data_IF_932166955582
#
_entry.id   IF_932166955582
#
_cell.length_a   1.000
_cell.length_b   1.000
_cell.length_c   1.000
_cell.angle_alpha   90.00
_cell.angle_beta   90.00
_cell.angle_gamma   90.00
#
_symmetry.space_group_name_H-M   'P 1'
#
loop_
_entity.id
_entity.type
_entity.pdbx_description
1 polymer ?
#
# COMPACT_ATOMS: atom_id res chain seq x y z
N UNK A 1 -32.19 28.52 -49.34
CA UNK A 1 -32.52 26.64 -49.39
C UNK A 1 -31.85 26.40 -48.50
N UNK A 2 -32.98 26.30 -47.38
CA UNK A 2 -32.59 26.17 -46.10
C UNK A 2 -33.37 24.62 -45.52
N UNK A 3 -32.85 24.00 -45.03
CA UNK A 3 -32.84 22.53 -44.76
C UNK A 3 -32.96 23.02 -43.13
N UNK A 4 -34.10 22.63 -42.60
CA UNK A 4 -34.27 22.24 -40.83
C UNK A 4 -34.12 20.80 -40.55
N UNK A 5 -33.44 20.56 -39.45
CA UNK A 5 -33.05 19.31 -38.83
C UNK A 5 -34.19 19.15 -37.59
N UNK A 6 -34.88 18.11 -37.34
CA UNK A 6 -35.88 18.26 -36.29
C UNK A 6 -35.22 17.64 -35.46
N UNK A 7 -35.57 18.11 -34.20
CA UNK A 7 -35.39 18.27 -32.62
C UNK A 7 -36.29 16.57 -32.67
N UNK A 8 -35.58 16.07 -31.58
CA UNK A 8 -36.42 14.53 -31.20
C UNK A 8 -36.42 14.65 -29.95
N UNK A 9 -37.51 15.28 -28.45
CA UNK A 9 -37.43 15.14 -27.44
C UNK A 9 -38.38 14.05 -26.80
N UNK A 10 -37.28 13.19 -26.50
CA UNK A 10 -37.80 11.97 -25.46
C UNK A 10 -38.05 12.31 -24.04
N UNK A 11 -38.70 11.95 -23.96
CA UNK A 11 -39.95 12.11 -22.30
C UNK A 11 -39.25 10.95 -21.61
N UNK A 12 -38.69 10.92 -19.96
CA UNK A 12 -38.97 9.77 -19.22
C UNK A 12 -38.93 10.80 -17.78
N UNK A 13 -40.37 10.64 -17.36
CA UNK A 13 -41.39 10.29 -16.48
C UNK A 13 -40.45 9.30 -15.46
N UNK A 14 -40.57 9.98 -14.22
CA UNK A 14 -40.10 9.80 -13.03
C UNK A 14 -40.97 8.03 -12.43
N UNK A 15 -41.00 7.36 -11.38
CA UNK A 15 -41.90 7.23 -10.14
C UNK A 15 -40.99 7.66 -8.92
N UNK A 16 -41.69 7.95 -8.23
CA UNK A 16 -42.04 8.02 -6.62
C UNK A 16 -41.34 6.79 -6.17
N UNK A 17 -40.58 6.71 -5.01
CA UNK A 17 -40.78 5.73 -3.97
C UNK A 17 -40.73 6.22 -2.32
N UNK A 18 -41.73 6.63 -1.90
CA UNK A 18 -41.58 6.91 -0.46
C UNK A 18 -40.91 6.06 0.19
N UNK A 19 -40.66 6.14 1.55
CA UNK A 19 -40.07 5.27 2.97
C UNK A 19 -39.42 6.22 3.38
N UNK A 20 -39.92 6.73 4.26
CA UNK A 20 -39.14 6.68 6.23
C UNK A 20 -39.91 5.97 6.47
N UNK A 21 -39.16 5.37 7.55
CA UNK A 21 -40.34 5.89 8.94
C UNK A 21 -38.77 6.39 10.16
N UNK A 22 -39.13 7.14 10.85
CA UNK A 22 -38.86 7.52 12.14
C UNK A 22 -38.49 6.77 13.55
N UNK A 23 -37.57 7.21 13.93
CA UNK A 23 -37.20 7.00 15.36
C UNK A 23 -38.35 6.72 16.33
N UNK A 24 -38.23 6.67 17.34
CA UNK A 24 -38.96 6.53 18.83
C UNK A 24 -37.73 5.48 19.91
N UNK A 25 -36.98 6.35 20.70
CA UNK A 25 -36.90 6.61 22.08
C UNK A 25 -37.59 5.31 23.14
N UNK A 26 -36.00 5.78 24.14
CA UNK A 26 -36.16 5.87 25.36
C UNK A 26 -36.99 4.48 26.20
N UNK A 27 -36.48 4.19 27.87
CA UNK A 27 -35.59 4.35 28.65
C UNK A 27 -35.46 3.20 29.36
N UNK A 28 -34.45 2.94 29.97
CA UNK A 28 -34.58 2.42 31.54
C UNK A 28 -33.27 2.68 32.60
N UNK A 29 -33.54 3.24 33.41
CA UNK A 29 -32.37 3.40 34.46
C UNK A 29 -32.32 2.24 35.46
N UNK A 30 -31.55 2.10 36.19
CA UNK A 30 -30.09 2.78 36.40
C UNK A 30 -29.66 1.97 38.12
N UNK A 31 -29.08 2.23 38.49
CA UNK A 31 -28.25 2.03 40.05
C UNK A 31 -27.61 0.63 40.67
N UNK A 32 -26.71 0.28 41.32
CA UNK A 32 -25.72 0.80 42.25
C UNK A 32 -24.89 0.18 43.06
N UNK A 33 -23.45 1.25 43.18
CA UNK A 33 -22.70 1.03 44.26
C UNK A 33 -21.50 -0.54 44.03
N UNK A 34 -20.41 -0.47 44.14
CA UNK A 34 -19.64 0.48 45.42
C UNK A 34 -18.51 0.35 45.64
N UNK A 35 -18.05 1.17 45.79
CA UNK A 35 -16.49 1.53 46.15
C UNK A 35 -15.89 0.75 47.33
N UNK A 36 -14.94 0.45 47.42
CA UNK A 36 -13.16 0.65 48.34
C UNK A 36 -11.97 0.87 47.92
N UNK A 37 -11.09 1.65 48.32
CA UNK A 37 -10.05 2.23 48.17
C UNK A 37 -9.39 0.95 49.33
N UNK A 38 -7.65 1.40 49.10
CA UNK A 38 -6.98 1.47 50.13
C UNK A 38 -5.74 0.92 49.92
N UNK A 39 -4.58 1.25 48.99
CA UNK A 39 -3.26 2.26 49.69
C UNK A 39 -2.35 1.08 50.35
N UNK A 40 -1.10 0.88 50.21
CA UNK A 40 -0.02 0.79 50.43
C UNK A 40 1.68 0.71 50.18
N UNK A 41 1.81 1.60 50.61
CA UNK A 41 3.64 1.84 49.63
C UNK A 41 4.52 1.44 50.11
N UNK A 42 5.55 1.59 49.90
CA UNK A 42 7.15 1.18 50.25
C UNK A 42 7.88 0.19 49.36
N UNK A 43 9.02 0.36 48.57
CA UNK A 43 10.24 1.12 48.76
C UNK A 43 11.20 -0.22 48.34
N UNK A 44 12.10 -0.48 47.45
CA UNK A 44 13.20 -0.56 47.83
C UNK A 44 14.30 -0.65 46.29
N UNK A 45 15.20 0.02 46.64
CA UNK A 45 16.09 0.50 45.67
C UNK A 45 17.32 -0.67 45.52
N UNK A 46 18.07 -1.48 44.99
CA UNK A 46 19.37 -1.71 44.80
C UNK A 46 19.30 -3.40 44.61
N UNK A 47 19.39 -3.56 42.97
CA UNK A 47 20.64 -4.48 42.57
C UNK A 47 20.31 -4.45 41.11
N UNK A 48 21.13 -3.89 40.44
CA UNK A 48 21.93 -4.10 39.27
C UNK A 48 23.44 -4.83 39.43
N UNK A 49 23.62 -5.70 38.62
CA UNK A 49 24.16 -5.76 37.27
C UNK A 49 24.16 -6.93 36.32
N UNK A 50 24.51 -7.40 35.46
CA UNK A 50 25.27 -6.31 33.98
C UNK A 50 24.27 -6.91 32.94
N UNK A 51 24.74 -5.98 31.66
CA UNK A 51 24.49 -5.84 30.35
C UNK A 51 24.65 -7.39 29.88
N UNK A 52 23.76 -8.50 29.16
CA UNK A 52 23.41 -9.24 28.28
C UNK A 52 23.36 -9.00 27.36
N UNK A 53 24.03 -8.38 26.43
CA UNK A 53 23.69 -8.17 24.74
C UNK A 53 23.17 -9.12 24.21
N UNK A 54 21.55 -9.87 23.94
CA UNK A 54 20.99 -10.27 23.21
C UNK A 54 20.69 -9.05 22.10
N UNK A 55 21.40 -8.70 21.20
CA UNK A 55 20.85 -8.08 19.97
C UNK A 55 20.48 -9.16 19.03
N UNK A 56 18.98 -9.74 19.19
CA UNK A 56 17.61 -9.75 18.30
C UNK A 56 17.22 -8.23 18.39
N UNK A 57 17.49 -7.61 17.35
CA UNK A 57 17.18 -6.19 16.82
C UNK A 57 15.44 -7.12 16.55
N UNK A 58 14.33 -6.52 16.68
CA UNK A 58 13.22 -6.46 16.83
C UNK A 58 12.58 -6.25 15.17
N UNK A 59 12.46 -8.06 14.80
CA UNK A 59 10.97 -7.97 14.13
C UNK A 59 10.26 -8.82 14.43
N UNK A 60 9.62 -8.78 15.62
CA UNK A 60 8.54 -9.71 16.24
C UNK A 60 6.84 -8.96 15.63
N UNK A 61 7.16 -8.53 14.84
CA UNK A 61 5.67 -7.51 14.51
C UNK A 61 4.68 -7.66 13.02
N UNK A 62 5.57 -7.72 12.05
CA UNK A 62 5.12 -7.98 10.67
C UNK A 62 4.56 -9.34 10.60
N UNK A 63 5.58 -10.36 11.20
CA UNK A 63 4.84 -11.61 11.09
C UNK A 63 3.44 -12.18 11.75
N UNK A 64 2.89 -10.68 12.48
CA UNK A 64 1.11 -10.98 12.76
C UNK A 64 0.81 -10.25 11.96
N UNK A 65 1.19 -9.17 11.10
CA UNK A 65 0.47 -8.58 9.99
C UNK A 65 0.44 -8.98 8.33
N UNK A 66 1.14 -9.89 8.26
CA UNK A 66 1.48 -10.49 7.08
C UNK A 66 1.38 -11.46 6.85
N UNK A 67 0.84 -12.53 6.04
CA UNK A 67 0.36 -13.93 5.85
C UNK A 67 1.56 -14.61 5.58
N UNK A 68 1.96 -15.76 6.88
CA UNK A 68 3.44 -16.14 6.91
C UNK A 68 4.50 -16.80 5.33
N UNK A 69 3.43 -17.01 4.12
CA UNK A 69 3.98 -16.90 3.22
C UNK A 69 4.61 -15.28 2.35
N UNK A 70 4.02 -14.37 3.01
CA UNK A 70 4.41 -13.27 2.07
C UNK A 70 5.67 -12.67 2.73
N UNK A 71 5.71 -12.98 4.17
CA UNK A 71 7.12 -12.72 4.81
C UNK A 71 8.10 -13.22 4.33
N UNK A 72 8.15 -14.34 4.11
CA UNK A 72 8.89 -15.37 3.67
C UNK A 72 9.41 -15.21 2.19
N UNK A 73 8.10 -14.87 1.34
CA UNK A 73 8.51 -13.93 0.28
C UNK A 73 9.13 -13.28 -0.06
N UNK A 74 8.79 -11.79 0.46
CA UNK A 74 9.55 -10.60 0.67
C UNK A 74 10.76 -11.07 1.29
N UNK A 75 10.86 -11.44 2.37
CA UNK A 75 12.77 -11.80 2.70
C UNK A 75 13.40 -12.68 1.37
N UNK A 76 12.99 -13.20 0.67
CA UNK A 76 13.64 -13.90 -0.19
C UNK A 76 13.65 -13.68 -0.99
N UNK A 77 12.77 -12.19 -1.64
CA UNK A 77 13.21 -11.76 -2.73
C UNK A 77 14.32 -10.80 -2.95
N UNK A 78 15.51 -11.12 -3.76
CA UNK A 78 16.70 -9.97 -4.31
C UNK A 78 15.87 -8.41 -3.97
N UNK A 79 16.86 -7.93 -3.61
CA UNK A 79 17.14 -6.32 -3.03
C UNK A 79 17.93 -5.72 -4.16
N UNK A 80 17.68 -4.12 -4.41
CA UNK A 80 18.81 -3.61 -5.43
C UNK A 80 19.37 -3.05 -4.81
N UNK A 81 20.77 -3.55 -5.04
CA UNK A 81 22.04 -3.00 -4.31
C UNK A 81 22.83 -2.14 -5.21
N UNK A 82 23.57 -0.97 -4.79
CA UNK A 82 23.73 0.37 -5.25
C UNK A 82 25.32 0.43 -5.77
N UNK A 83 25.82 0.42 -6.28
CA UNK A 83 25.64 0.59 -7.74
C UNK A 83 24.53 -0.69 -7.93
N UNK A 84 23.66 -0.05 -9.28
CA UNK A 84 22.69 -1.39 -9.60
C UNK A 84 23.66 -1.98 -11.00
N UNK A 85 23.96 -3.22 -11.02
CA UNK A 85 24.90 -3.54 -12.36
C UNK A 85 24.13 -4.18 -12.69
N UNK A 86 22.90 -4.39 -12.69
CA UNK A 86 22.28 -5.35 -13.35
C UNK A 86 20.83 -4.97 -13.13
N UNK A 87 19.40 -5.48 -13.95
CA UNK A 87 18.01 -5.17 -13.51
C UNK A 87 17.62 -5.93 -12.41
N UNK A 88 16.43 -5.25 -12.00
CA UNK A 88 15.76 -5.17 -10.43
C UNK A 88 14.55 -4.90 -10.78
N UNK A 89 13.77 -5.63 -10.92
CA UNK A 89 12.19 -5.94 -10.89
C UNK A 89 11.58 -6.54 -9.86
N UNK A 90 10.53 -6.31 -9.58
CA UNK A 90 9.69 -6.52 -8.05
C UNK A 90 8.40 -6.32 -9.17
N UNK A 91 7.44 -7.64 -9.19
CA UNK A 91 6.52 -7.51 -9.37
C UNK A 91 5.63 -8.43 -8.41
N UNK A 92 4.10 -8.47 -8.43
CA UNK A 92 2.93 -8.74 -7.88
C UNK A 92 2.96 -10.49 -7.85
N UNK A 93 2.83 -10.92 -9.18
CA UNK A 93 3.30 -12.35 -9.89
C UNK A 93 4.46 -13.13 -9.71
N UNK A 94 5.57 -12.02 -9.86
CA UNK A 94 7.43 -12.31 -8.83
C UNK A 94 6.74 -12.95 -7.70
N UNK A 95 6.30 -12.16 -6.71
CA UNK A 95 6.31 -12.31 -5.68
C UNK A 95 4.94 -13.57 -5.09
N UNK A 96 3.88 -13.83 -5.44
CA UNK A 96 3.44 -15.18 -5.73
C UNK A 96 3.81 -15.91 -6.21
N UNK A 97 4.90 -16.48 -7.20
CA UNK A 97 5.29 -17.32 -7.60
C UNK A 97 6.46 -18.17 -6.66
N UNK A 98 6.24 -16.96 -5.60
CA UNK A 98 7.49 -17.51 -4.09
C UNK A 98 6.50 -18.55 -3.22
N UNK A 99 4.91 -18.42 -3.56
CA UNK A 99 4.26 -19.67 -2.60
C UNK A 99 4.26 -21.57 -2.80
N UNK A 100 5.03 -21.67 -2.20
CA UNK A 100 5.41 -22.76 -1.98
C UNK A 100 3.74 -23.66 -2.08
N UNK A 101 4.04 -24.60 -3.49
CA UNK A 101 3.17 -25.17 -4.52
C UNK A 101 2.77 -24.43 -5.43
N UNK A 102 2.70 -23.59 -6.13
CA UNK A 102 2.32 -23.20 -6.99
C UNK A 102 1.40 -24.27 -8.29
N UNK A 103 0.06 -24.47 -8.10
CA UNK A 103 -0.39 -25.30 -9.16
C UNK A 103 -0.43 -24.79 -10.62
N UNK A 104 -0.30 -26.14 -11.13
CA UNK A 104 0.54 -25.54 -12.78
C UNK A 104 -0.66 -25.08 -13.48
N UNK A 105 -2.16 -24.81 -13.06
CA UNK A 105 -2.65 -24.04 -13.87
C UNK A 105 -2.47 -22.67 -13.38
N UNK A 106 -2.45 -22.23 -12.82
CA UNK A 106 -2.26 -20.77 -12.24
C UNK A 106 -1.27 -20.16 -12.71
N UNK A 107 0.10 -21.04 -13.63
CA UNK A 107 1.19 -20.02 -14.18
C UNK A 107 0.37 -18.89 -14.90
N UNK A 108 -0.19 -19.43 -15.99
CA UNK A 108 -0.19 -18.50 -17.72
C UNK A 108 -1.18 -16.91 -16.66
N UNK A 109 -2.41 -17.08 -15.84
CA UNK A 109 -2.35 -16.19 -15.28
C UNK A 109 -1.60 -15.39 -14.50
N UNK A 110 -0.77 -15.82 -13.53
CA UNK A 110 0.09 -15.21 -13.34
C UNK A 110 0.95 -14.37 -14.08
N UNK A 111 1.58 -14.80 -15.46
CA UNK A 111 2.34 -14.08 -16.33
C UNK A 111 1.71 -13.05 -16.19
N UNK A 112 0.22 -12.39 -16.76
CA UNK A 112 -0.65 -11.72 -17.35
C UNK A 112 -0.23 -10.42 -16.21
N UNK A 113 -0.26 -10.75 -14.89
CA UNK A 113 0.14 -10.02 -13.34
C UNK A 113 1.44 -9.31 -13.60
N UNK A 114 2.29 -9.80 -14.11
CA UNK A 114 3.82 -9.03 -14.06
C UNK A 114 3.52 -7.86 -14.83
N UNK A 115 2.67 -7.28 -15.65
CA UNK A 115 2.52 -6.10 -15.64
C UNK A 115 1.89 -4.83 -14.98
N UNK A 116 1.43 -5.56 -13.47
CA UNK A 116 0.88 -4.66 -12.80
C UNK A 116 1.00 -4.82 -11.32
N UNK A 117 1.05 -3.56 -10.52
CA UNK A 117 2.38 -3.27 -9.93
C UNK A 117 4.02 -3.48 -9.89
N UNK A 118 4.00 -3.61 -10.98
CA UNK A 118 5.39 -3.70 -11.07
C UNK A 118 6.37 -2.49 -11.20
N UNK A 119 7.59 -3.16 -10.36
CA UNK A 119 8.63 -1.89 -10.24
C UNK A 119 9.82 -2.08 -11.02
N UNK A 120 10.39 -1.32 -12.05
CA UNK A 120 11.59 -1.84 -12.39
C UNK A 120 12.56 -0.60 -12.42
N UNK A 121 13.61 -1.21 -11.97
CA UNK A 121 15.20 -0.73 -11.91
C UNK A 121 16.07 -0.77 -12.34
N UNK A 122 16.99 -0.22 -13.84
CA UNK A 122 17.80 -0.56 -14.01
C UNK A 122 18.98 0.14 -14.53
N UNK A 123 19.88 0.05 -14.97
CA UNK A 123 21.31 1.16 -15.17
C UNK A 123 20.65 1.62 -16.68
N UNK A 124 19.98 1.14 -17.57
CA UNK A 124 19.17 2.04 -18.79
C UNK A 124 17.67 2.23 -18.16
N UNK A 125 16.63 1.47 -18.16
CA UNK A 125 15.58 2.04 -18.04
C UNK A 125 15.36 1.85 -16.27
N UNK A 126 13.87 2.57 -16.31
CA UNK A 126 13.09 2.62 -15.28
C UNK A 126 11.68 2.71 -15.63
N UNK A 127 10.92 1.80 -14.66
CA UNK A 127 9.19 2.24 -14.96
C UNK A 127 8.53 1.40 -14.19
N UNK A 128 6.89 1.34 -14.18
CA UNK A 128 5.84 0.79 -13.83
C UNK A 128 5.16 0.64 -14.78
N UNK A 129 4.65 -0.72 -13.92
CA UNK A 129 3.56 -1.48 -14.14
C UNK A 129 3.66 -2.00 -15.48
N UNK A 130 4.48 -2.76 -15.92
CA UNK A 130 5.19 -3.10 -16.98
C UNK A 130 5.96 -2.15 -18.39
N UNK A 131 5.81 -1.02 -17.80
CA UNK A 131 6.42 -0.36 -19.33
C UNK A 131 7.64 -0.02 -18.26
N UNK A 132 8.82 0.17 -19.25
CA UNK A 132 10.06 0.84 -18.82
C UNK A 132 10.30 1.91 -19.78
N UNK A 133 10.84 2.99 -19.06
CA UNK A 133 11.32 4.08 -19.71
C UNK A 133 13.10 4.48 -20.21
N UNK A 134 14.02 4.32 -21.14
CA UNK A 134 14.83 4.72 -21.22
C UNK A 134 15.22 5.49 -20.14
N UNK A 135 16.22 5.79 -19.62
CA UNK A 135 16.93 7.20 -18.92
C UNK A 135 16.93 8.09 -19.39
N UNK A 136 17.28 8.53 -20.87
CA UNK A 136 17.42 8.69 -21.93
C UNK A 136 16.58 9.83 -22.33
N UNK A 137 15.14 9.17 -22.03
CA UNK A 137 13.90 9.77 -21.94
C UNK A 137 13.49 10.55 -21.03
N UNK A 138 13.87 10.14 -19.55
CA UNK A 138 13.32 10.60 -18.76
C UNK A 138 13.85 11.98 -18.68
N UNK A 139 12.55 12.81 -18.44
CA UNK A 139 12.48 14.33 -18.14
C UNK A 139 12.76 14.55 -16.46
N UNK A 140 12.11 13.95 -15.56
CA UNK A 140 11.46 14.10 -14.33
C UNK A 140 11.55 13.13 -13.51
N UNK A 141 12.08 13.26 -12.80
CA UNK A 141 11.28 11.79 -11.58
C UNK A 141 10.32 12.53 -10.33
N UNK A 142 9.30 12.27 -10.39
CA UNK A 142 8.59 13.00 -9.04
C UNK A 142 8.25 12.08 -8.18
N UNK A 143 8.60 12.25 -6.49
CA UNK A 143 8.07 11.87 -5.43
C UNK A 143 7.11 12.56 -4.35
N UNK A 144 6.58 11.32 -3.88
CA UNK A 144 5.11 12.11 -2.76
C UNK A 144 5.14 10.87 -1.73
N UNK A 145 4.45 11.31 -0.47
CA UNK A 145 4.36 10.51 0.43
C UNK A 145 3.71 9.35 -0.28
N UNK A 146 3.77 8.54 0.37
CA UNK A 146 2.92 7.00 -0.13
C UNK A 146 1.32 6.97 -0.06
N UNK A 147 1.09 7.97 1.38
CA UNK A 147 0.15 7.92 1.72
C UNK A 147 -1.38 8.39 0.49
N UNK A 148 -0.34 9.61 -0.41
CA UNK A 148 -1.02 10.31 -1.83
C UNK A 148 -1.72 9.31 -2.83
N UNK A 149 -1.04 8.24 -2.81
CA UNK A 149 -1.22 7.21 -4.31
C UNK A 149 -1.75 6.14 -2.82
N UNK A 150 -2.02 5.30 -1.83
CA UNK A 150 -2.73 4.47 -1.11
C UNK A 150 -4.15 4.63 -0.53
N UNK A 151 -4.79 5.02 -1.59
CA UNK A 151 -6.44 5.33 -0.54
C UNK A 151 -6.85 3.94 -0.69
N UNK A 152 -8.10 3.98 -0.41
CA UNK A 152 -8.86 3.13 -0.52
C UNK A 152 -9.69 2.57 -1.61
N UNK A 153 -9.83 3.60 -2.48
CA UNK A 153 -10.72 3.32 -3.96
C UNK A 153 -9.53 3.50 -4.86
N UNK A 154 -8.26 3.82 -4.62
CA UNK A 154 -7.32 3.25 -5.55
C UNK A 154 -6.90 1.96 -5.62
N UNK A 155 -7.01 1.59 -4.27
CA UNK A 155 -6.54 0.22 -4.06
C UNK A 155 -7.97 -0.59 -4.61
N UNK A 156 -9.17 -0.60 -4.43
CA UNK A 156 -10.19 -1.23 -4.97
C UNK A 156 -10.36 -0.93 -6.46
N UNK A 157 -9.49 0.22 -7.20
CA UNK A 157 -9.82 0.06 -8.22
C UNK A 157 -8.93 -0.65 -9.13
N UNK A 158 -7.44 -1.23 -8.87
CA UNK A 158 -6.91 -1.99 -9.06
C UNK A 158 -6.64 -3.30 -8.51
N UNK A 159 -7.56 -3.58 -7.97
CA UNK A 159 -8.31 -4.86 -7.76
C UNK A 159 -9.75 -5.11 -8.55
N UNK A 160 -10.50 -4.04 -9.52
CA UNK A 160 -11.35 -4.07 -10.03
C UNK A 160 -10.28 -4.67 -11.75
N UNK A 161 -9.09 -3.81 -11.84
CA UNK A 161 -8.46 -3.75 -13.08
C UNK A 161 -7.94 -4.98 -13.11
N UNK A 162 -7.51 -5.65 -11.89
CA UNK A 162 -6.71 -7.36 -11.53
C UNK A 162 -8.01 -8.36 -12.18
N UNK A 163 -9.17 -8.36 -11.86
CA UNK A 163 -10.21 -8.96 -12.01
C UNK A 163 -10.91 -8.72 -13.43
N UNK A 164 -10.36 -8.12 -14.09
CA UNK A 164 -10.74 -7.65 -16.04
C UNK A 164 -9.76 -8.18 -16.76
N UNK A 165 -8.77 -8.32 -15.96
CA UNK A 165 -7.04 -8.46 -16.98
C UNK A 165 -7.22 -10.21 -16.66
N UNK A 166 -7.32 -11.10 -15.37
CA UNK A 166 -7.34 -12.30 -15.56
C UNK A 166 -8.86 -12.86 -15.89
N UNK A 167 -8.32 -13.97 -17.07
CA UNK A 167 -9.43 -14.88 -18.03
C UNK A 167 -10.29 -15.56 -17.05
N UNK A 168 -11.55 -15.76 -17.04
CA UNK A 168 -12.56 -16.37 -16.41
C UNK A 168 -11.55 -18.00 -16.45
N UNK A 169 -10.99 -18.52 -16.38
CA UNK A 169 -9.96 -19.59 -16.61
C UNK A 169 -10.12 -20.68 -15.10
N UNK A 170 -10.23 -22.08 -15.03
CA UNK A 170 -9.60 -22.47 -13.94
C UNK A 170 -8.27 -21.65 -12.99
N UNK A 171 -8.49 -21.52 -11.81
CA UNK A 171 -7.06 -21.09 -11.23
C UNK A 171 -7.16 -19.72 -11.22
N UNK A 172 -8.06 -18.84 -11.91
CA UNK A 172 -8.42 -17.59 -11.37
C UNK A 172 -8.82 -17.37 -10.21
N UNK A 173 -9.46 -18.29 -9.42
CA UNK A 173 -10.11 -17.57 -7.53
C UNK A 173 -8.50 -18.47 -6.98
N UNK A 174 -7.89 -19.31 -7.48
CA UNK A 174 -6.43 -19.31 -6.54
C UNK A 174 -5.70 -18.09 -6.81
N UNK A 175 -5.17 -17.35 -7.87
CA UNK A 175 -4.81 -16.43 -8.39
C UNK A 175 -5.30 -15.44 -7.71
N UNK A 176 -6.36 -15.42 -7.77
CA UNK A 176 -6.27 -13.54 -7.00
C UNK A 176 -6.74 -13.79 -5.42
N UNK A 177 -7.00 -15.40 -5.15
CA UNK A 177 -6.98 -15.47 -3.27
C UNK A 177 -5.78 -14.77 -2.97
N UNK A 178 -4.29 -15.65 -3.77
CA UNK A 178 -2.62 -14.91 -3.33
C UNK A 178 -2.58 -14.06 -3.59
N UNK A 179 -3.00 -13.11 -4.54
CA UNK A 179 -2.75 -11.50 -4.63
C UNK A 179 -3.14 -10.60 -3.93
N UNK A 180 -4.78 -11.00 -3.60
CA UNK A 180 -5.16 -10.24 -2.42
C UNK A 180 -4.78 -10.53 -0.97
N UNK A 181 -4.43 -11.74 -0.94
CA UNK A 181 -3.70 -11.72 0.40
C UNK A 181 -2.04 -11.21 0.66
N UNK A 182 -1.69 -11.21 -0.43
CA UNK A 182 -0.62 -10.07 -0.84
C UNK A 182 -0.23 -8.51 0.02
N UNK A 183 -1.53 -8.07 -1.45
CA UNK A 183 -1.74 -6.79 -1.37
C UNK A 183 -2.57 -6.53 0.02
N UNK A 184 -3.33 -7.21 0.80
CA UNK A 184 -3.84 -6.73 2.01
C UNK A 184 -2.66 -6.95 2.78
N UNK A 185 -1.98 -7.55 3.36
CA UNK A 185 -1.06 -7.85 3.90
C UNK A 185 -0.05 -7.03 3.81
N UNK A 186 0.33 -6.58 2.43
CA UNK A 186 1.59 -5.29 2.25
C UNK A 186 0.77 -3.81 2.46
N UNK A 187 -0.77 -4.04 2.12
CA UNK A 187 -1.22 -2.51 3.04
C UNK A 187 -1.55 -2.24 4.36
N UNK A 188 -1.38 -3.16 5.05
CA UNK A 188 -1.84 -3.57 6.56
C UNK A 188 -0.35 -3.23 6.88
N UNK A 189 0.86 -3.74 6.40
CA UNK A 189 2.05 -3.03 7.08
C UNK A 189 2.52 -1.75 6.49
N UNK A 190 2.11 -0.82 5.46
CA UNK A 190 2.05 0.39 4.86
C UNK A 190 1.63 1.08 5.56
N UNK A 191 0.22 0.64 6.34
CA UNK A 191 -0.78 1.74 6.55
C UNK A 191 -0.65 1.77 8.47
N UNK A 192 -0.73 2.81 9.52
CA UNK A 192 -0.66 3.17 10.57
C UNK A 192 -1.48 2.72 11.11
N UNK A 193 -1.45 1.98 12.80
CA UNK A 193 -2.22 1.57 13.31
C UNK A 193 -2.97 2.77 13.81
N UNK A 194 -4.25 2.37 14.54
CA UNK A 194 -4.73 4.10 14.61
C UNK A 194 -4.88 4.94 15.71
N UNK A 195 -3.72 4.02 17.05
CA UNK A 195 -3.29 5.09 17.59
C UNK A 195 -1.94 6.01 17.07
N UNK A 196 -1.41 5.20 16.03
CA UNK A 196 -0.17 6.01 15.61
C UNK A 196 -0.59 6.95 14.58
N UNK A 197 -1.66 6.57 14.15
CA UNK A 197 -2.13 7.92 12.90
C UNK A 197 -3.07 8.71 13.66
N UNK A 198 -3.38 8.69 14.88
CA UNK A 198 -3.67 9.86 16.01
C UNK A 198 -2.82 11.11 15.75
N UNK A 199 -1.27 9.82 16.93
CA UNK A 199 -0.01 10.71 16.69
C UNK A 199 0.55 11.37 15.68
N UNK A 200 0.53 11.00 14.46
CA UNK A 200 0.76 11.61 13.31
C UNK A 200 -0.25 13.00 12.81
N UNK A 201 -1.20 13.33 13.34
CA UNK A 201 -2.18 13.88 12.96
C UNK A 201 -1.84 15.38 13.99
N UNK A 202 -1.28 14.63 15.13
CA UNK A 202 -1.30 15.69 16.27
C UNK A 202 0.27 15.78 15.92
N UNK A 203 1.37 15.45 15.69
CA UNK A 203 2.25 15.76 15.75
C UNK A 203 3.19 16.61 14.33
N UNK A 204 1.62 16.63 12.79
CA UNK A 204 1.91 17.12 12.20
C UNK A 204 3.25 17.08 11.68
N UNK A 205 3.59 15.68 11.58
CA UNK A 205 5.08 15.33 10.74
C UNK A 205 5.08 15.11 9.36
N UNK A 206 5.32 16.28 8.81
CA UNK A 206 5.52 16.59 7.65
C UNK A 206 7.37 16.40 8.35
N UNK A 207 8.02 15.56 7.53
CA UNK A 207 9.45 15.47 7.73
C UNK A 207 10.16 15.46 6.15
N UNK A 208 10.32 17.14 6.14
CA UNK A 208 10.90 17.98 5.60
C UNK A 208 12.52 17.70 5.54
N UNK A 209 13.14 17.13 4.58
CA UNK A 209 15.11 16.83 4.95
C UNK A 209 15.85 17.11 6.13
N UNK A 210 15.16 16.28 7.38
CA UNK A 210 16.16 16.13 8.03
C UNK A 210 16.69 14.27 7.67
N UNK A 211 18.35 14.38 7.22
CA UNK A 211 18.87 13.18 7.10
C UNK A 211 18.74 12.38 8.23
N UNK A 212 18.39 10.85 9.06
CA UNK A 212 18.53 10.23 9.81
C UNK A 212 17.85 10.97 11.72
N UNK A 213 16.57 11.05 11.60
CA UNK A 213 16.12 11.06 12.77
C UNK A 213 14.75 10.10 12.95
N UNK A 214 14.95 8.92 14.02
CA UNK A 214 13.95 7.73 14.70
C UNK A 214 13.82 7.13 13.39
N UNK A 215 14.55 5.89 13.51
CA UNK A 215 14.71 4.86 13.26
C UNK A 215 13.49 3.99 14.31
N UNK A 216 12.33 4.49 14.96
CA UNK A 216 11.47 4.01 15.96
C UNK A 216 10.20 4.76 15.42
N UNK A 217 9.74 5.27 14.68
CA UNK A 217 8.55 5.79 14.15
C UNK A 217 7.96 4.51 13.43
N UNK A 218 7.40 4.24 13.91
CA UNK A 218 5.86 2.32 13.21
C UNK A 218 4.98 3.54 11.82
N UNK A 219 4.90 4.70 11.92
CA UNK A 219 4.46 5.46 10.83
C UNK A 219 5.33 5.81 9.43
N UNK A 220 6.33 5.51 9.72
CA UNK A 220 7.57 6.15 8.66
C UNK A 220 7.49 5.61 7.05
N UNK A 221 6.74 4.09 7.10
CA UNK A 221 6.45 3.64 5.77
C UNK A 221 5.43 4.45 5.06
N UNK A 222 4.10 4.94 5.70
CA UNK A 222 3.19 5.68 5.68
C UNK A 222 3.27 7.58 4.77
N UNK A 223 4.46 7.57 5.52
CA UNK A 223 5.02 9.15 4.91
C UNK A 223 6.10 9.27 4.14
N UNK A 224 6.69 8.16 4.19
CA UNK A 224 7.87 7.88 3.30
C UNK A 224 7.53 8.11 1.96
N UNK A 225 8.49 9.70 1.28
CA UNK A 225 8.38 9.44 -0.34
C UNK A 225 8.92 8.44 -1.00
N UNK A 226 7.62 8.05 -1.93
CA UNK A 226 8.22 7.03 -3.16
C UNK A 226 7.91 7.98 -4.67
N UNK A 227 8.27 6.84 -5.42
CA UNK A 227 8.31 7.33 -6.87
C UNK A 227 6.92 7.43 -7.62
N UNK A 228 6.21 8.12 -7.95
CA UNK A 228 5.08 8.13 -8.13
C UNK A 228 4.61 8.82 -9.42
N UNK A 229 5.66 9.73 -9.97
CA UNK A 229 5.47 9.43 -11.69
C UNK A 229 6.59 9.67 -12.02
N UNK A 230 6.76 9.36 -13.77
CA UNK A 230 7.95 9.30 -14.00
C UNK A 230 7.71 10.17 -15.38
N UNK A 231 7.89 11.45 -16.02
CA UNK A 231 7.74 12.43 -16.99
C UNK A 231 8.95 11.95 -17.96
N UNK A 232 8.48 11.63 -19.03
CA UNK A 232 9.60 11.25 -20.51
C UNK A 232 9.33 12.14 -21.30
N UNK A 233 9.90 11.81 -22.50
CA UNK A 233 10.06 12.23 -23.86
C UNK A 233 9.32 10.90 -25.11
N UNK A 234 8.30 11.74 -25.50
CA UNK A 234 8.00 10.96 -26.89
C UNK A 234 8.34 11.34 -27.92
N UNK A 235 7.74 10.20 -29.19
CA UNK A 235 8.16 10.80 -30.41
C UNK A 235 7.35 11.79 -31.01
N UNK A 236 6.40 12.01 -30.10
CA UNK A 236 5.47 13.59 -30.28
C UNK A 236 4.99 14.12 -28.84
N UNK A 237 5.88 15.03 -28.59
CA UNK A 237 5.47 15.60 -26.91
C UNK A 237 5.73 14.96 -26.08
N UNK A 238 5.60 15.43 -24.88
CA UNK A 238 5.94 14.74 -23.13
C UNK A 238 4.92 13.48 -22.98
N UNK A 239 5.14 12.68 -22.21
CA UNK A 239 4.49 11.70 -21.42
C UNK A 239 4.57 11.35 -20.00
N UNK A 240 3.71 10.95 -19.03
CA UNK A 240 3.56 10.49 -18.17
C UNK A 240 3.59 9.23 -17.69
N UNK A 241 4.32 8.93 -16.73
CA UNK A 241 3.69 7.40 -16.20
C UNK A 241 3.41 7.49 -14.85
N UNK A 242 2.27 7.39 -14.06
CA UNK A 242 2.17 7.23 -13.17
C UNK A 242 2.30 5.78 -12.43
N UNK A 243 2.78 5.82 -10.67
CA UNK A 243 2.79 4.36 -10.44
C UNK A 243 1.11 4.05 -10.12
N UNK A 244 1.13 2.58 -10.35
CA UNK A 244 -0.42 2.06 -10.03
C UNK A 244 -0.01 2.03 -7.95
N UNK A 245 -0.76 2.00 -6.73
CA UNK A 245 -1.36 2.14 -5.70
C UNK A 245 -0.32 0.42 -5.25
N UNK A 246 -0.52 -0.42 -6.33
CA UNK A 246 0.51 -1.45 -5.64
C UNK A 246 2.19 -1.61 -5.86
N UNK A 247 2.39 -0.77 -7.55
CA UNK A 247 3.95 -0.53 -7.40
C UNK A 247 4.18 0.64 -6.27
N UNK A 248 3.49 1.38 -5.73
CA UNK A 248 3.78 2.59 -4.33
C UNK A 248 3.73 1.16 -3.21
N UNK A 249 2.94 0.58 -2.93
CA UNK A 249 3.37 -0.54 -2.11
C UNK A 249 4.56 -1.35 -2.13
N UNK A 250 4.61 -1.79 -3.62
CA UNK A 250 6.23 -2.84 -3.14
C UNK A 250 7.07 -1.81 -3.31
N UNK A 251 6.82 -0.38 -3.61
CA UNK A 251 8.21 0.39 -3.13
C UNK A 251 8.35 0.51 -1.74
N UNK A 252 7.45 0.18 -1.04
CA UNK A 252 7.48 0.16 0.04
C UNK A 252 8.14 -0.50 0.86
N UNK A 253 7.45 -2.23 -0.01
CA UNK A 253 8.51 -3.39 0.66
C UNK A 253 9.55 -3.46 0.57
N UNK A 254 10.58 -2.76 -0.48
CA UNK A 254 11.16 -2.69 -1.11
C UNK A 254 11.85 -1.14 -0.99
N UNK A 255 12.26 -0.69 -0.03
CA UNK A 255 12.54 0.56 0.15
C UNK A 255 14.03 0.77 -0.70
N UNK A 256 14.34 -0.10 -1.07
CA UNK A 256 15.76 0.39 -1.63
C UNK A 256 15.30 0.35 -2.93
N UNK A 257 14.50 0.28 -3.63
CA UNK A 257 14.05 0.30 -5.27
C UNK A 257 13.83 1.96 -5.19
N UNK A 258 13.08 2.93 -4.81
CA UNK A 258 12.35 4.30 -4.63
C UNK A 258 14.20 4.62 -4.31
N UNK A 259 15.00 4.22 -3.07
CA UNK A 259 16.42 4.84 -3.35
C UNK A 259 17.13 4.80 -4.86
N UNK A 260 17.43 3.24 -5.29
CA UNK A 260 18.14 2.99 -6.71
C UNK A 260 17.15 4.00 -7.46
N UNK A 261 16.44 4.50 -7.68
CA UNK A 261 15.37 5.13 -8.96
C UNK A 261 16.11 6.51 -8.54
N UNK A 262 16.25 7.02 -7.61
CA UNK A 262 16.43 8.46 -6.93
C UNK A 262 18.18 8.12 -7.48
N UNK A 263 18.72 7.35 -6.56
CA UNK A 263 20.14 7.21 -6.79
C UNK A 263 20.87 7.08 -8.65
N UNK A 264 19.90 6.95 -9.43
CA UNK A 264 19.96 6.23 -10.83
C UNK A 264 19.58 7.88 -11.35
N UNK A 265 18.35 8.50 -10.83
CA UNK A 265 18.31 9.79 -11.88
C UNK A 265 19.05 10.78 -11.30
N UNK A 266 19.61 11.11 -9.86
CA UNK A 266 21.04 11.64 -9.52
C UNK A 266 22.09 11.63 -10.45
N UNK A 267 22.45 9.83 -10.47
CA UNK A 267 23.65 9.84 -11.15
C UNK A 267 23.58 10.23 -13.03
N UNK A 268 22.34 10.50 -13.28
CA UNK A 268 22.07 10.76 -14.81
C UNK A 268 21.87 12.26 -14.66
N UNK A 269 21.60 13.15 -14.26
CA UNK A 269 21.54 14.21 -13.88
C UNK A 269 19.52 14.63 -14.12
N UNK A 270 18.87 13.74 -14.20
CA UNK A 270 17.57 13.50 -14.58
C UNK A 270 16.95 14.34 -12.62
N UNK A 271 15.85 15.69 -12.95
CA UNK A 271 15.41 16.24 -12.10
C UNK A 271 14.32 15.21 -11.11
N UNK A 272 15.22 15.28 -9.92
CA UNK A 272 14.04 15.07 -9.07
C UNK A 272 13.03 16.11 -8.43
N UNK A 273 11.46 15.82 -8.71
CA UNK A 273 10.83 16.74 -8.06
C UNK A 273 9.92 16.27 -6.74
N UNK A 274 9.96 16.87 -5.53
CA UNK A 274 9.32 16.32 -4.49
C UNK A 274 7.86 17.30 -4.39
N UNK A 275 6.69 16.33 -4.71
CA UNK A 275 5.85 17.48 -4.83
C UNK A 275 5.50 17.80 -4.01
N UNK A 276 4.60 19.27 -3.22
CA UNK A 276 4.60 19.50 -1.98
C UNK A 276 2.83 18.94 -2.07
N UNK A 277 2.32 18.79 -0.62
CA UNK A 277 1.10 17.94 -0.63
C UNK A 277 0.40 18.51 0.72
N UNK A 278 -1.04 18.72 0.34
CA UNK A 278 -1.94 19.39 1.29
C UNK A 278 -1.57 18.75 2.56
N UNK A 279 -1.47 19.37 3.49
CA UNK A 279 -1.86 18.60 4.84
C UNK A 279 -3.16 18.52 5.20
N UNK A 280 -3.70 19.21 4.81
CA UNK A 280 -5.67 18.67 4.43
C UNK A 280 -6.01 17.76 4.22
N UNK A 281 -5.33 17.33 2.97
CA UNK A 281 -5.53 15.78 2.67
C UNK A 281 -4.76 14.86 3.17
N UNK A 282 -3.95 14.52 3.53
CA UNK A 282 -2.81 14.15 4.69
C UNK A 282 -4.53 13.38 6.04
N UNK A 283 -4.98 14.50 6.29
CA UNK A 283 -5.99 13.91 7.59
C UNK A 283 -7.18 13.25 6.85
N UNK A 284 -7.52 13.59 5.93
CA UNK A 284 -8.91 12.80 5.72
C UNK A 284 -7.97 11.57 4.95
N UNK A 285 -7.14 11.35 4.64
CA UNK A 285 -6.78 10.13 3.69
C UNK A 285 -6.66 9.40 4.79
N UNK A 286 -5.32 9.50 5.99
CA UNK A 286 -5.25 8.83 7.14
C UNK A 286 -6.59 8.34 7.41
N UNK A 287 -7.19 8.88 7.80
CA UNK A 287 -8.76 8.68 8.55
C UNK A 287 -9.51 7.33 7.51
N UNK A 288 -9.51 7.55 6.29
CA UNK A 288 -9.76 6.63 5.59
C UNK A 288 -8.78 5.46 5.62
N UNK A 289 -7.96 5.68 5.31
CA UNK A 289 -6.60 4.61 5.23
C UNK A 289 -6.75 3.90 6.54
N UNK A 290 -7.12 4.41 7.89
CA UNK A 290 -7.49 3.68 9.10
C UNK A 290 -8.78 2.89 9.03
N UNK A 291 -9.85 3.69 8.20
CA UNK A 291 -11.08 2.58 8.67
C UNK A 291 -11.29 1.52 7.26
N UNK A 292 -10.25 1.65 6.64
CA UNK A 292 -10.00 0.38 5.39
C UNK A 292 -9.15 -0.45 6.24
N UNK A 293 -8.64 -0.31 7.32
CA UNK A 293 -7.84 -1.18 7.90
C UNK A 293 -8.59 -2.58 7.84
N UNK A 294 -9.48 -1.97 8.95
CA UNK A 294 -11.06 -2.56 9.68
C UNK A 294 -11.41 -3.74 8.49
N UNK A 295 -11.40 -3.22 7.44
CA UNK A 295 -12.05 -4.16 6.32
C UNK A 295 -11.25 -5.10 5.81
N UNK A 296 -9.39 -4.92 6.02
CA UNK A 296 -8.31 -5.27 5.41
C UNK A 296 -8.27 -6.30 6.42
N UNK A 297 -8.24 -6.07 7.71
CA UNK A 297 -8.12 -7.23 8.38
C UNK A 297 -9.48 -8.15 8.49
N UNK A 298 -10.93 -7.87 8.38
CA UNK A 298 -11.84 -9.04 8.45
C UNK A 298 -11.62 -9.82 6.65
N UNK A 299 -10.65 -9.16 6.15
CA UNK A 299 -10.44 -10.17 5.02
C UNK A 299 -9.85 -10.56 5.04
N UNK A 300 -8.55 -10.38 5.99
CA UNK A 300 -7.28 -11.64 5.76
C UNK A 300 -8.33 -12.42 6.57
N UNK A 301 -8.46 -12.30 7.98
CA UNK A 301 -9.23 -13.23 8.83
C UNK A 301 -10.38 -14.06 8.36
N UNK A 302 -10.66 -13.82 7.22
CA UNK A 302 -11.63 -14.74 6.06
C UNK A 302 -10.40 -15.73 5.63
N UNK A 303 -9.42 -15.41 5.14
CA UNK A 303 -8.61 -16.49 4.26
C UNK A 303 -7.63 -16.99 5.03
N UNK A 304 -7.33 -16.70 6.35
CA UNK A 304 -6.79 -17.38 7.62
C UNK A 304 -7.79 -18.12 7.94
N UNK A 305 -8.81 -18.75 7.92
CA UNK A 305 -9.87 -19.73 8.39
C UNK A 305 -10.04 -20.19 6.95
N UNK A 306 -10.11 -20.16 5.89
CA UNK A 306 -9.97 -20.61 5.07
C UNK A 306 -8.95 -21.98 4.84
N UNK A 307 -7.77 -21.35 5.09
CA UNK A 307 -6.09 -22.01 5.14
C UNK A 307 -6.10 -22.88 6.61
N UNK A 308 -6.92 -22.76 7.49
CA UNK A 308 -7.08 -23.95 8.31
C UNK A 308 -7.10 -25.51 8.53
N UNK A 309 -6.87 -26.26 9.31
CA UNK A 309 -6.17 -27.76 8.53
C UNK A 309 -7.30 -28.26 8.61
N UNK A 310 -7.58 -28.61 6.48
CA UNK A 310 -8.23 -30.33 6.67
C UNK A 310 -8.15 -30.73 7.12
N UNK A 311 -8.58 -31.40 8.07
CA UNK A 311 -8.18 -33.13 8.46
C UNK A 311 -8.03 -33.81 7.58
#
# INVERSE_FOLDING_TARGET
MDQELPVVSTTCREPDDLTEPSATTADDAAATATSATATAAADDAADAPPSGRDGTETRPRLDTLVTGWVGRALDAYPRPVLPLTDHWDASVAGLVRQVPLVPRFATRPLELLDRFGAVHVGPREVGFDGDAIDWDRVLEVRTQPAWSSLSADALEANFAQYLRVIPRVPGRGWVLGKVTELLVSLYLTAVPLPDDAAHLLTTGGTTDDAPDSDAGSRAAPFTRRTVTEIRYKRRLGEGERQASATSVLLQLAFPGSTDAMLALAAERGVPVVHVPVDEGEMGATIKRAAAWRSTALGLRDRFTRDTGPTA
#
